data_IF_942349242648
#
_entry.id   IF_942349242648
#
_cell.length_a   1.000
_cell.length_b   1.000
_cell.length_c   1.000
_cell.angle_alpha   90.00
_cell.angle_beta   90.00
_cell.angle_gamma   90.00
#
_symmetry.space_group_name_H-M   'P 1'
#
loop_
_entity.id
_entity.type
_entity.pdbx_description
1 polymer ?
#
# COMPACT_ATOMS: atom_id res chain seq x y z
N UNK A 1 8.73 -13.74 57.55
CA UNK A 1 8.41 -12.44 56.98
C UNK A 1 8.87 -12.57 56.19
N UNK A 2 8.43 -13.20 55.17
CA UNK A 2 7.15 -13.21 54.77
C UNK A 2 6.28 -12.12 54.68
N UNK A 3 6.52 -11.39 53.74
CA UNK A 3 6.05 -10.15 53.36
C UNK A 3 6.08 -9.11 51.88
N UNK A 4 7.08 -10.11 51.16
CA UNK A 4 7.48 -9.45 49.48
C UNK A 4 6.74 -10.38 48.27
N UNK A 5 5.57 -10.78 49.01
CA UNK A 5 4.63 -11.56 47.96
C UNK A 5 3.28 -10.52 47.96
N UNK A 6 3.03 -9.93 48.52
CA UNK A 6 1.74 -9.48 48.68
C UNK A 6 1.45 -8.33 47.66
N UNK A 7 2.37 -7.73 46.86
CA UNK A 7 2.10 -6.55 46.32
C UNK A 7 2.31 -6.53 45.13
N UNK A 8 2.63 -7.83 44.05
CA UNK A 8 2.86 -7.80 43.15
C UNK A 8 1.56 -8.62 41.99
N UNK A 9 0.11 -8.13 42.78
CA UNK A 9 -1.00 -8.98 42.04
C UNK A 9 -1.88 -7.73 42.14
N UNK A 10 -2.29 -6.46 42.34
CA UNK A 10 -2.94 -5.70 42.25
C UNK A 10 -3.37 -5.28 40.46
N UNK A 11 -4.01 -5.74 40.02
CA UNK A 11 -4.54 -6.38 38.71
C UNK A 11 -4.15 -4.73 38.04
N UNK A 12 -3.74 -4.87 36.77
CA UNK A 12 -3.25 -3.68 35.90
C UNK A 12 -4.47 -3.86 34.83
N UNK A 13 -4.89 -2.35 33.99
CA UNK A 13 -5.56 -2.45 32.54
C UNK A 13 -4.83 -3.24 31.49
N UNK A 14 -5.53 -4.67 31.29
CA UNK A 14 -4.91 -5.29 30.29
C UNK A 14 -5.08 -4.78 29.23
N UNK A 15 -5.56 -3.81 28.91
CA UNK A 15 -6.03 -2.93 27.38
C UNK A 15 -6.61 -1.63 27.25
N UNK A 16 -5.82 -0.48 26.25
CA UNK A 16 -6.35 0.61 26.06
C UNK A 16 -5.73 1.08 24.25
N UNK A 17 -7.11 1.58 24.25
CA UNK A 17 -7.26 2.25 22.80
C UNK A 17 -7.20 4.07 22.96
N UNK A 18 -7.01 4.67 24.45
CA UNK A 18 -7.86 5.70 24.49
C UNK A 18 -6.34 6.99 23.88
N UNK A 19 -5.30 6.52 23.76
CA UNK A 19 -4.69 7.81 22.73
C UNK A 19 -3.73 7.46 21.43
N UNK A 20 -4.88 5.96 21.19
CA UNK A 20 -3.82 5.79 19.72
C UNK A 20 -4.88 6.80 18.39
N UNK A 21 -6.04 7.31 19.04
CA UNK A 21 -6.91 8.10 17.82
C UNK A 21 -5.67 9.73 17.68
N UNK A 22 -5.67 10.51 19.30
CA UNK A 22 -4.78 11.05 19.36
C UNK A 22 -3.37 11.13 18.46
N UNK A 23 -2.75 10.20 18.53
CA UNK A 23 -1.52 9.42 18.22
C UNK A 23 -1.73 9.62 16.55
N UNK A 24 -2.84 9.13 15.50
CA UNK A 24 -2.94 8.64 14.59
C UNK A 24 -3.03 10.13 14.14
N UNK A 25 -3.78 10.99 14.50
CA UNK A 25 -4.59 12.30 13.92
C UNK A 25 -3.39 12.97 14.39
N UNK A 26 -1.75 12.99 14.93
CA UNK A 26 -1.42 14.04 15.17
C UNK A 26 -0.37 14.31 13.65
N UNK A 27 -0.06 13.18 13.06
CA UNK A 27 0.57 12.77 11.73
C UNK A 27 -0.15 13.10 10.89
N UNK A 28 -1.65 13.02 11.09
CA UNK A 28 -2.78 12.71 9.89
C UNK A 28 -3.13 11.44 9.66
N UNK A 29 -3.74 10.90 9.26
CA UNK A 29 -4.10 10.19 8.96
C UNK A 29 -4.37 10.31 7.37
N UNK A 30 -3.74 9.83 6.39
CA UNK A 30 -3.46 10.24 4.79
C UNK A 30 -4.38 9.12 4.50
N UNK A 31 -4.91 9.68 3.04
CA UNK A 31 -5.68 8.78 1.93
C UNK A 31 -5.15 8.64 1.38
N UNK A 32 -4.95 6.84 0.65
CA UNK A 32 -3.98 6.47 -0.34
C UNK A 32 -3.62 7.80 -1.75
N UNK A 33 -2.48 7.59 -2.09
CA UNK A 33 -2.69 8.39 -3.22
C UNK A 33 -2.97 7.64 -4.74
N UNK A 34 -4.16 8.66 -5.39
CA UNK A 34 -4.34 7.92 -6.31
C UNK A 34 -3.40 8.35 -7.66
N UNK A 35 -3.04 7.55 -8.62
CA UNK A 35 -2.44 7.91 -9.62
C UNK A 35 -2.94 8.09 -10.91
N UNK A 36 -2.97 8.91 -11.85
CA UNK A 36 -3.70 8.39 -13.41
C UNK A 36 -3.32 7.01 -14.08
N UNK A 37 -2.04 6.57 -13.76
CA UNK A 37 -1.96 5.31 -14.30
C UNK A 37 -1.63 4.31 -12.90
N UNK A 38 -2.21 3.40 -12.32
CA UNK A 38 -2.12 2.37 -11.19
C UNK A 38 -0.65 1.18 -11.95
N UNK A 39 -0.65 0.39 -11.02
CA UNK A 39 0.68 -0.51 -11.74
C UNK A 39 -0.25 -1.66 -12.08
N UNK A 40 0.27 -2.22 -13.20
CA UNK A 40 -0.66 -3.83 -13.75
C UNK A 40 -0.19 -5.44 -12.84
N UNK A 41 0.16 -5.40 -11.22
CA UNK A 41 0.76 -5.81 -10.87
C UNK A 41 -0.41 -6.77 -10.13
N UNK A 42 -0.45 -8.09 -10.21
CA UNK A 42 -1.34 -9.32 -9.64
C UNK A 42 -2.49 -9.01 -11.32
N UNK A 43 -2.31 -8.37 -12.11
CA UNK A 43 -3.75 -8.76 -13.65
C UNK A 43 -2.62 -9.92 -14.13
N UNK A 44 -4.23 -10.54 -14.74
CA UNK A 44 -3.60 -12.01 -15.43
C UNK A 44 -2.11 -11.63 -16.58
N UNK A 45 -1.30 -12.71 -15.86
CA UNK A 45 -0.23 -13.10 -16.85
C UNK A 45 -0.34 -13.19 -18.10
N UNK A 46 -1.63 -13.27 -18.85
CA UNK A 46 -1.76 -13.66 -20.26
C UNK A 46 -2.05 -12.83 -20.89
N UNK A 47 -3.04 -11.80 -20.39
CA UNK A 47 -3.53 -10.24 -20.43
C UNK A 47 -2.24 -9.05 -20.68
N UNK A 48 -1.78 -9.46 -19.61
CA UNK A 48 -0.30 -8.16 -19.51
C UNK A 48 0.79 -8.95 -20.56
N UNK A 49 0.96 -10.12 -21.10
CA UNK A 49 1.62 -10.56 -21.96
C UNK A 49 1.68 -10.06 -23.36
N UNK A 50 0.21 -10.32 -23.45
CA UNK A 50 -0.34 -9.52 -24.87
C UNK A 50 -0.23 -8.25 -25.23
N UNK A 51 -0.84 -7.86 -24.09
CA UNK A 51 -0.77 -6.13 -23.91
C UNK A 51 0.69 -5.94 -24.08
N UNK A 52 1.44 -6.08 -23.82
CA UNK A 52 2.90 -6.33 -23.92
C UNK A 52 3.58 -5.81 -25.44
N UNK A 53 3.14 -7.08 -26.22
CA UNK A 53 3.56 -6.86 -27.80
C UNK A 53 2.50 -6.59 -28.63
N UNK A 54 1.63 -6.01 -28.01
CA UNK A 54 0.17 -4.62 -28.67
C UNK A 54 1.25 -3.46 -29.00
N UNK A 55 1.27 -3.02 -27.48
CA UNK A 55 2.23 -2.11 -27.41
C UNK A 55 3.34 -1.95 -28.53
N UNK A 56 4.04 -2.95 -28.22
CA UNK A 56 5.36 -3.15 -28.82
C UNK A 56 5.20 -2.80 -30.70
N UNK A 57 4.31 -3.23 -30.89
CA UNK A 57 3.37 -3.33 -32.35
C UNK A 57 3.50 -2.04 -32.73
N UNK A 58 2.40 -1.39 -32.05
CA UNK A 58 1.50 -0.02 -32.16
C UNK A 58 2.66 0.67 -32.36
N UNK A 59 4.04 1.12 -31.31
CA UNK A 59 5.27 1.90 -31.47
C UNK A 59 6.25 1.49 -32.72
N UNK A 60 6.37 0.66 -33.39
CA UNK A 60 6.96 0.71 -34.45
C UNK A 60 6.05 1.09 -35.67
N UNK A 61 4.87 0.52 -35.58
CA UNK A 61 4.17 1.61 -36.97
C UNK A 61 3.93 3.34 -36.65
N UNK A 62 3.69 3.44 -35.53
CA UNK A 62 3.93 4.99 -35.20
C UNK A 62 5.37 5.45 -35.46
N UNK A 63 6.41 4.91 -35.15
CA UNK A 63 7.44 5.44 -35.60
C UNK A 63 7.73 5.04 -37.33
N UNK A 64 7.29 4.16 -38.01
CA UNK A 64 7.68 4.53 -39.46
C UNK A 64 6.52 5.47 -39.69
N UNK A 65 5.20 5.19 -39.51
CA UNK A 65 4.33 6.79 -40.47
C UNK A 65 4.92 8.01 -40.17
N UNK A 66 5.62 8.38 -39.02
CA UNK A 66 5.86 9.79 -38.34
C UNK A 66 7.67 10.23 -39.09
N UNK A 67 8.39 8.49 -39.47
CA UNK A 67 9.46 9.22 -40.45
C UNK A 67 9.09 8.61 -42.32
N UNK A 68 8.00 8.60 -42.03
CA UNK A 68 7.58 8.75 -43.96
C UNK A 68 6.92 10.20 -43.80
N UNK A 69 6.09 10.68 -42.93
CA UNK A 69 5.92 12.05 -42.89
C UNK A 69 6.46 13.43 -42.61
#
# INVERSE_FOLDING_TARGET
MLDHIAYALAKSKNSSQHNQVRKAHRNGIKKPKTNKYPSLRGVDPKFVRNQRYAKHGTEKALKAARAEA
#
